data_IF_294848854252
#
_entry.id   IF_294848854252
#
_cell.length_a   1.000
_cell.length_b   1.000
_cell.length_c   1.000
_cell.angle_alpha   90.00
_cell.angle_beta   90.00
_cell.angle_gamma   90.00
#
_symmetry.space_group_name_H-M   'P 1'
#
loop_
_entity.id
_entity.type
_entity.pdbx_description
1 polymer ?
#
# COMPACT_ATOMS: atom_id res chain seq x y z
N UNK A 1 22.91 14.19 11.20
CA UNK A 1 21.96 14.95 11.33
C UNK A 1 21.18 14.46 10.00
N UNK A 2 19.93 13.38 10.81
CA UNK A 2 18.87 12.72 9.61
C UNK A 2 17.70 13.77 8.84
N UNK A 3 18.06 14.79 7.71
CA UNK A 3 17.28 14.93 7.39
C UNK A 3 15.72 14.29 7.09
N UNK A 4 14.64 13.94 7.48
CA UNK A 4 13.54 13.54 6.84
C UNK A 4 13.20 14.56 5.49
N UNK A 5 13.05 13.76 4.61
CA UNK A 5 12.90 13.87 2.97
C UNK A 5 11.42 14.57 3.55
N UNK A 6 10.70 15.85 2.97
CA UNK A 6 8.93 15.46 2.57
C UNK A 6 8.39 14.97 2.16
N UNK A 7 7.50 14.42 2.67
CA UNK A 7 6.68 13.00 2.32
C UNK A 7 5.96 13.76 0.79
N UNK A 8 5.53 13.39 -0.51
CA UNK A 8 4.93 13.52 -0.64
C UNK A 8 3.69 12.99 -0.56
N UNK A 9 2.62 13.23 -0.06
CA UNK A 9 1.39 13.33 0.27
C UNK A 9 0.09 12.48 -0.83
N UNK A 10 0.79 11.07 -1.35
CA UNK A 10 -0.22 10.55 -2.18
C UNK A 10 -0.47 9.95 -0.82
N UNK A 11 -2.21 10.39 -1.20
CA UNK A 11 -3.27 9.78 -0.29
C UNK A 11 -3.87 8.31 -0.11
N UNK A 12 -2.52 7.58 0.08
CA UNK A 12 -3.06 6.21 -0.05
C UNK A 12 -4.89 5.35 0.01
N UNK A 13 -5.21 5.73 1.43
CA UNK A 13 -6.67 5.77 1.55
C UNK A 13 -7.60 6.01 0.47
N UNK A 14 -7.41 7.22 -0.02
CA UNK A 14 -8.32 8.02 -1.11
C UNK A 14 -7.88 7.16 -2.67
N UNK A 15 -6.41 6.89 -2.67
CA UNK A 15 -6.57 5.65 -3.89
C UNK A 15 -7.00 4.38 -3.54
N UNK A 16 -7.14 3.78 -2.44
CA UNK A 16 -7.23 2.35 -2.26
C UNK A 16 -8.71 2.34 -2.39
N UNK A 17 -10.11 3.37 -1.79
CA UNK A 17 -11.23 4.05 -2.46
C UNK A 17 -11.70 3.80 -4.30
N UNK A 18 -10.61 4.60 -4.54
CA UNK A 18 -10.85 4.52 -5.86
C UNK A 18 -10.25 3.40 -6.72
N UNK A 19 -9.04 2.99 -6.20
CA UNK A 19 -9.20 1.38 -7.00
C UNK A 19 -10.18 0.62 -6.78
N UNK A 20 -10.74 0.57 -5.33
CA UNK A 20 -11.70 -0.96 -5.54
C UNK A 20 -13.37 -0.27 -6.07
N UNK A 21 -13.72 1.21 -5.66
CA UNK A 21 -14.29 2.01 -6.63
C UNK A 21 -14.41 1.36 -8.07
N UNK A 22 -12.95 1.56 -8.80
CA UNK A 22 -12.80 1.50 -10.42
C UNK A 22 -12.91 -0.16 -10.44
N UNK A 23 -12.66 -0.70 -9.66
CA UNK A 23 -12.64 -2.25 -10.05
C UNK A 23 -13.97 -2.82 -10.00
N UNK A 24 -14.92 -2.61 -8.58
CA UNK A 24 -16.47 -2.62 -8.98
C UNK A 24 -17.32 -2.04 -10.06
N UNK A 25 -16.94 -1.12 -10.38
CA UNK A 25 -17.69 -0.45 -11.02
C UNK A 25 -17.37 -0.18 -12.87
N UNK A 26 -16.36 -1.09 -12.63
CA UNK A 26 -15.63 -1.22 -14.18
C UNK A 26 -16.35 -1.22 -15.33
N UNK A 27 -17.54 -2.27 -15.10
CA UNK A 27 -18.40 -2.91 -16.27
C UNK A 27 -19.25 -1.83 -16.49
N UNK A 28 -19.68 -0.56 -16.01
CA UNK A 28 -20.66 0.50 -15.42
C UNK A 28 -20.18 1.38 -16.19
N UNK A 29 -18.91 1.59 -15.98
CA UNK A 29 -17.85 2.84 -16.50
C UNK A 29 -17.58 2.59 -17.85
N UNK A 30 -17.42 1.39 -18.07
CA UNK A 30 -16.98 1.07 -19.85
C UNK A 30 -18.59 1.08 -20.36
N UNK A 31 -19.68 1.22 -19.87
CA UNK A 31 -21.08 1.09 -20.52
C UNK A 31 -21.33 2.12 -20.79
N UNK A 32 -20.84 3.49 -19.97
CA UNK A 32 -21.59 5.09 -19.90
C UNK A 32 -20.42 5.41 -21.28
N UNK A 33 -19.34 5.25 -20.99
CA UNK A 33 -18.60 5.37 -21.90
C UNK A 33 -18.50 5.33 -23.42
N UNK A 34 -19.22 4.00 -23.17
CA UNK A 34 -18.95 3.28 -24.92
C UNK A 34 -20.44 4.60 -25.28
N UNK A 35 -21.41 4.94 -24.48
CA UNK A 35 -22.55 5.69 -24.87
C UNK A 35 -22.41 7.45 -25.46
N UNK A 36 -21.24 7.54 -24.19
CA UNK A 36 -21.47 8.91 -24.18
C UNK A 36 -20.24 8.70 -25.79
N UNK A 37 -19.20 7.89 -25.69
CA UNK A 37 -18.47 7.82 -27.50
C UNK A 37 -18.98 7.87 -28.58
N UNK A 38 -20.53 7.17 -28.57
CA UNK A 38 -21.34 6.85 -29.63
C UNK A 38 -21.73 7.93 -29.61
N UNK A 39 -22.05 9.16 -28.83
CA UNK A 39 -22.25 10.47 -28.98
C UNK A 39 -21.79 11.42 -29.22
N UNK A 40 -20.26 10.94 -29.72
CA UNK A 40 -19.67 11.73 -30.51
C UNK A 40 -17.98 12.59 -29.63
N UNK A 41 -18.64 11.64 -28.27
CA UNK A 41 -18.03 12.71 -27.00
C UNK A 41 -16.43 12.31 -27.14
N UNK A 42 -15.27 13.16 -27.78
CA UNK A 42 -13.95 12.74 -27.77
C UNK A 42 -13.20 12.26 -26.60
N UNK A 43 -13.60 12.51 -25.45
CA UNK A 43 -13.41 12.84 -24.14
C UNK A 43 -13.22 11.44 -23.85
N UNK A 44 -14.62 10.72 -23.67
CA UNK A 44 -15.14 9.37 -23.69
C UNK A 44 -14.60 8.09 -24.24
N UNK A 45 -14.30 8.68 -25.84
CA UNK A 45 -13.92 7.66 -26.36
C UNK A 45 -12.03 7.44 -26.14
N UNK A 46 -11.62 8.70 -25.60
CA UNK A 46 -10.07 8.58 -25.41
C UNK A 46 -10.04 7.40 -23.80
N UNK A 47 -10.64 8.27 -22.75
CA UNK A 47 -11.24 7.08 -21.61
C UNK A 47 -11.25 5.80 -21.90
N UNK A 48 -12.21 5.47 -22.71
CA UNK A 48 -12.51 4.29 -22.86
C UNK A 48 -11.65 3.30 -23.66
N UNK A 49 -10.63 3.68 -24.43
CA UNK A 49 -9.83 3.13 -24.74
C UNK A 49 -8.36 2.71 -23.92
N UNK A 50 -8.47 4.03 -22.63
CA UNK A 50 -7.55 3.21 -21.72
C UNK A 50 -8.00 2.88 -21.02
N UNK A 51 -9.35 2.53 -20.33
CA UNK A 51 -9.78 1.65 -19.22
C UNK A 51 -9.77 0.71 -19.82
N UNK A 52 -10.23 0.18 -21.11
CA UNK A 52 -10.64 -1.08 -21.31
C UNK A 52 -9.05 -2.26 -21.95
N UNK A 53 -7.94 -1.47 -21.36
CA UNK A 53 -6.85 -1.80 -21.98
C UNK A 53 -6.43 -3.02 -20.63
N UNK A 54 -6.20 -4.12 -21.01
CA UNK A 54 -5.31 -5.45 -20.11
C UNK A 54 -4.62 -4.71 -19.22
N UNK A 55 -3.94 -4.00 -19.67
CA UNK A 55 -2.98 -3.23 -18.56
C UNK A 55 -3.90 -2.31 -17.72
N UNK A 56 -4.50 -1.35 -17.85
CA UNK A 56 -4.99 -0.93 -16.80
C UNK A 56 -6.18 -1.79 -15.84
N UNK A 57 -6.66 -3.01 -16.25
CA UNK A 57 -7.63 -3.76 -15.78
C UNK A 57 -6.56 -4.64 -14.76
N UNK A 58 -5.68 -4.95 -15.51
CA UNK A 58 -4.71 -5.67 -14.48
C UNK A 58 -3.73 -4.89 -13.74
N UNK A 59 -3.57 -3.66 -14.21
CA UNK A 59 -3.11 -3.18 -12.80
C UNK A 59 -4.42 -3.05 -11.73
N UNK A 60 -5.29 -2.07 -11.90
CA UNK A 60 -6.36 -1.99 -10.91
C UNK A 60 -6.79 -3.47 -10.23
N UNK A 61 -6.50 -4.79 -10.44
CA UNK A 61 -6.37 -5.74 -9.38
C UNK A 61 -5.32 -5.53 -9.18
N UNK A 62 -3.93 -5.66 -9.50
CA UNK A 62 -2.43 -5.55 -8.92
C UNK A 62 -3.03 -4.51 -7.52
N UNK A 63 -3.28 -3.36 -8.01
CA UNK A 63 -3.08 -2.31 -6.89
C UNK A 63 -4.27 -2.91 -5.70
N UNK A 64 -5.07 -3.66 -5.72
CA UNK A 64 -6.71 -3.70 -5.08
C UNK A 64 -5.94 -5.11 -4.30
N UNK A 65 -4.62 -5.60 -4.51
CA UNK A 65 -3.77 -6.50 -3.21
C UNK A 65 -2.54 -5.71 -3.00
N UNK A 66 -1.89 -4.28 -3.67
CA UNK A 66 -1.00 -4.00 -3.08
C UNK A 66 -1.30 -2.33 -1.91
N UNK A 67 -2.61 -1.91 -2.18
CA UNK A 67 -3.61 -0.77 -1.45
C UNK A 67 -3.64 -1.37 0.29
N UNK A 68 -4.28 -2.22 0.16
CA UNK A 68 -4.53 -3.06 1.76
C UNK A 68 -3.15 -2.81 2.47
N UNK A 69 -2.16 -3.62 2.17
CA UNK A 69 -0.75 -3.94 2.73
C UNK A 69 -0.32 -2.27 2.96
N UNK A 70 -0.33 -1.17 1.74
CA UNK A 70 0.13 0.27 2.46
C UNK A 70 -0.96 0.72 3.23
N UNK A 71 -1.97 0.65 3.32
CA UNK A 71 -3.00 0.72 4.27
C UNK A 71 -3.09 0.70 5.62
N UNK A 72 -2.94 -0.92 5.66
CA UNK A 72 -2.20 -1.15 6.96
C UNK A 72 -1.09 -0.97 7.55
N UNK A 73 0.36 -0.47 7.17
CA UNK A 73 1.60 -0.04 7.31
C UNK A 73 1.26 1.72 8.00
N UNK A 74 0.64 2.66 6.82
CA UNK A 74 0.19 3.41 7.35
C UNK A 74 -0.39 3.57 8.54
N UNK A 75 -1.87 3.32 8.91
CA UNK A 75 -2.25 2.70 9.56
C UNK A 75 -1.69 2.76 10.95
N UNK A 76 -0.90 1.49 11.03
CA UNK A 76 0.13 1.29 12.21
C UNK A 76 1.03 2.48 13.02
N UNK A 77 1.71 3.45 11.97
CA UNK A 77 2.14 4.47 12.33
C UNK A 77 1.54 5.69 12.46
N UNK A 78 0.01 5.72 11.99
CA UNK A 78 -0.80 6.64 12.76
C UNK A 78 -1.85 6.73 13.95
N UNK A 79 -1.49 5.49 14.61
CA UNK A 79 -1.91 5.30 15.96
C UNK A 79 -1.48 6.35 16.85
N UNK A 80 -1.90 7.05 17.95
CA UNK A 80 -1.40 7.48 18.67
C UNK A 80 -0.21 7.26 19.70
N UNK A 81 -0.63 5.98 20.09
CA UNK A 81 0.08 4.92 20.92
C UNK A 81 0.82 3.73 19.54
N UNK A 82 1.61 4.21 18.99
CA UNK A 82 2.37 3.65 18.14
C UNK A 82 3.34 2.84 19.30
N UNK A 83 2.98 1.54 19.20
CA UNK A 83 3.99 0.15 20.18
C UNK A 83 5.41 0.20 19.00
N UNK A 84 6.52 0.82 19.99
CA UNK A 84 7.52 0.06 18.71
C UNK A 84 7.87 -0.90 18.84
N UNK A 85 7.62 -1.70 19.60
CA UNK A 85 7.57 -3.61 19.18
C UNK A 85 6.84 -3.97 17.85
N UNK A 86 6.05 -2.92 17.47
CA UNK A 86 5.40 -3.78 16.34
C UNK A 86 6.00 -3.01 14.86
N UNK A 87 6.68 -2.66 14.68
CA UNK A 87 7.41 -1.51 14.21
C UNK A 87 7.91 -2.38 12.96
N UNK A 88 8.78 -2.96 13.72
CA UNK A 88 9.68 -3.80 12.69
C UNK A 88 8.90 -5.32 12.35
N UNK A 89 8.26 -5.93 13.39
CA UNK A 89 7.37 -6.85 12.23
C UNK A 89 6.64 -6.74 10.73
N UNK A 90 6.04 -5.41 11.16
CA UNK A 90 4.99 -4.53 10.86
C UNK A 90 5.58 -4.56 8.88
N UNK A 91 6.67 -3.99 8.86
CA UNK A 91 7.45 -3.32 8.08
C UNK A 91 7.75 -4.53 7.11
N UNK A 92 8.49 -6.25 7.93
CA UNK A 92 8.96 -7.31 7.11
C UNK A 92 7.80 -7.67 6.89
N UNK A 93 6.46 -7.73 7.70
CA UNK A 93 5.23 -8.48 6.66
C UNK A 93 4.60 -7.57 5.70
N UNK A 94 4.96 -6.64 4.96
CA UNK A 94 4.96 -5.64 4.29
C UNK A 94 5.71 -5.91 3.05
N UNK A 95 7.37 -5.71 3.21
CA UNK A 95 8.22 -6.20 2.85
C UNK A 95 8.28 -7.64 2.43
N UNK A 96 7.84 -8.47 3.11
CA UNK A 96 7.65 -10.20 2.34
C UNK A 96 5.87 -10.26 1.91
N UNK A 97 4.82 -9.58 1.90
CA UNK A 97 3.62 -9.29 0.94
C UNK A 97 4.03 -9.12 -0.64
N UNK A 98 4.97 -7.79 -0.37
CA UNK A 98 5.06 -7.13 -1.83
C UNK A 98 5.78 -8.11 -2.51
N UNK A 99 7.09 -8.53 -2.26
CA UNK A 99 7.74 -9.82 -3.02
C UNK A 99 7.05 -10.33 -3.06
N UNK A 100 6.10 -11.48 -2.55
CA UNK A 100 5.28 -12.27 -3.29
C UNK A 100 4.22 -11.74 -4.30
N UNK A 101 3.93 -10.34 -4.59
CA UNK A 101 3.19 -9.83 -5.52
C UNK A 101 4.41 -9.40 -6.36
N UNK A 102 5.58 -8.90 -6.51
CA UNK A 102 6.72 -9.18 -7.63
C UNK A 102 6.31 -10.25 -8.41
N UNK A 103 6.50 -11.56 -7.33
CA UNK A 103 7.10 -12.32 -7.93
C UNK A 103 6.04 -13.26 -8.84
N UNK A 104 4.56 -13.54 -8.01
CA UNK A 104 3.39 -13.64 -8.83
C UNK A 104 2.47 -12.96 -8.68
N UNK A 105 1.16 -12.60 -9.83
CA UNK A 105 0.11 -12.46 -9.39
C UNK A 105 -0.45 -12.35 -8.02
N UNK A 106 -0.79 -11.41 -7.40
CA UNK A 106 -2.01 -11.69 -6.04
C UNK A 106 -2.88 -12.05 -6.16
N UNK A 107 -3.99 -12.10 -5.06
CA UNK A 107 -5.50 -12.70 -5.14
C UNK A 107 -6.71 -12.03 -5.87
N UNK A 108 -6.00 -10.64 -6.38
CA UNK A 108 -7.00 -10.05 -6.43
C UNK A 108 -6.58 -10.01 -8.14
N UNK A 109 -5.73 -10.07 -8.33
CA UNK A 109 -5.02 -10.44 -10.20
C UNK A 109 -5.60 -11.28 -10.53
N UNK A 110 -5.22 -12.51 -9.73
CA UNK A 110 -5.78 -14.24 -9.83
C UNK A 110 -7.02 -13.94 -10.26
N UNK A 111 -8.12 -13.33 -9.95
CA UNK A 111 -9.38 -13.22 -9.83
C UNK A 111 -9.71 -12.68 -11.18
N UNK A 112 -8.75 -11.33 -11.53
CA UNK A 112 -8.99 -11.34 -12.95
C UNK A 112 -8.55 -11.60 -14.37
N UNK A 113 -7.86 -12.83 -13.98
CA UNK A 113 -6.91 -13.86 -14.75
C UNK A 113 -7.73 -15.19 -14.60
N UNK A 114 -8.42 -15.36 -14.11
CA UNK A 114 -9.55 -16.10 -13.69
C UNK A 114 -11.24 -16.09 -14.82
N UNK A 115 -11.27 -14.81 -14.88
CA UNK A 115 -12.34 -14.51 -15.37
C UNK A 115 -12.03 -13.67 -16.80
N UNK A 116 -10.53 -13.71 -17.13
CA UNK A 116 -10.23 -12.77 -18.66
C UNK A 116 -10.16 -14.40 -19.47
N UNK A 117 -11.26 -14.46 -20.77
CA UNK A 117 -11.31 -15.59 -21.32
C UNK A 117 -11.91 -14.94 -22.35
N UNK A 118 -11.00 -15.58 -23.60
CA UNK A 118 -11.24 -15.24 -25.16
C UNK A 118 -11.46 -13.97 -25.52
N UNK A 119 -10.05 -13.22 -24.51
CA UNK A 119 -10.31 -11.68 -25.32
C UNK A 119 -11.11 -10.55 -24.58
N UNK A 120 -11.69 -11.64 -23.35
CA UNK A 120 -13.21 -10.72 -22.37
C UNK A 120 -13.04 -11.08 -21.14
N UNK A 121 -13.09 -9.71 -20.45
CA UNK A 121 -13.66 -9.83 -19.05
C UNK A 121 -15.13 -9.12 -18.46
N UNK A 122 -15.70 -9.77 -17.66
CA UNK A 122 -17.20 -8.87 -17.29
C UNK A 122 -18.06 -8.75 -18.77
N UNK A 123 -17.80 -9.88 -20.01
CA UNK A 123 -18.60 -9.99 -20.91
C UNK A 123 -18.14 -8.48 -22.00
N UNK A 124 -17.13 -7.48 -21.81
CA UNK A 124 -16.36 -6.43 -22.47
C UNK A 124 -15.24 -6.85 -22.87
N UNK A 125 -15.24 -6.36 -23.67
CA UNK A 125 -13.59 -6.72 -24.95
C UNK A 125 -12.41 -6.06 -24.32
N UNK A 126 -11.60 -6.71 -24.05
CA UNK A 126 -10.47 -6.02 -23.61
C UNK A 126 -9.87 -5.95 -24.90
N UNK A 127 -8.51 -4.51 -24.45
CA UNK A 127 -7.69 -4.03 -25.82
C UNK A 127 -6.85 -4.49 -25.07
N UNK A 128 -5.30 -4.51 -26.22
CA UNK A 128 -4.22 -4.24 -26.14
C UNK A 128 -3.54 -5.49 -25.15
N UNK A 129 -4.61 -6.47 -25.55
CA UNK A 129 -4.18 -7.97 -24.76
C UNK A 129 -3.47 -9.11 -25.15
N UNK A 130 -2.33 -8.33 -26.39
CA UNK A 130 -1.61 -9.68 -26.60
C UNK A 130 -0.36 -9.98 -25.92
N UNK A 131 0.01 -10.76 -26.17
CA UNK A 131 1.31 -11.85 -25.20
C UNK A 131 2.01 -10.21 -25.16
N UNK A 132 2.90 -9.84 -25.83
CA UNK A 132 3.54 -8.64 -25.82
C UNK A 132 3.11 -7.68 -24.23
N UNK A 133 2.00 -7.50 -24.23
CA UNK A 133 1.59 -6.35 -23.34
C UNK A 133 1.08 -7.12 -22.35
N UNK A 134 0.70 -8.31 -22.34
CA UNK A 134 0.37 -9.24 -20.94
C UNK A 134 2.44 -9.38 -20.49
N UNK A 135 3.15 -9.47 -21.19
CA UNK A 135 4.37 -9.40 -20.72
C UNK A 135 5.52 -8.24 -20.45
N UNK A 136 4.95 -6.92 -21.24
CA UNK A 136 5.26 -5.69 -20.87
C UNK A 136 4.46 -5.33 -19.28
N UNK A 137 3.03 -5.39 -19.26
CA UNK A 137 2.50 -5.50 -17.70
C UNK A 137 3.10 -6.04 -16.84
N UNK A 138 3.52 -7.20 -16.55
CA UNK A 138 4.15 -7.98 -15.76
C UNK A 138 5.39 -7.37 -15.41
N UNK A 139 6.27 -6.74 -16.41
CA UNK A 139 7.55 -5.91 -16.17
C UNK A 139 7.10 -4.90 -15.30
N UNK A 140 6.14 -4.33 -16.03
CA UNK A 140 5.71 -2.91 -15.14
C UNK A 140 5.41 -3.36 -13.37
N UNK A 141 4.33 -4.25 -13.38
CA UNK A 141 4.28 -4.47 -11.99
C UNK A 141 5.53 -5.18 -11.12
N UNK A 142 6.45 -5.76 -11.53
CA UNK A 142 8.07 -6.39 -11.13
C UNK A 142 8.46 -4.99 -10.56
N UNK A 143 8.46 -3.67 -11.45
CA UNK A 143 9.40 -2.95 -11.23
C UNK A 143 8.56 -1.99 -10.07
N UNK A 144 7.25 -1.84 -10.09
CA UNK A 144 6.73 -0.80 -9.59
C UNK A 144 6.63 -1.35 -7.98
N UNK A 145 6.30 -2.60 -7.32
CA UNK A 145 6.46 -3.31 -6.59
C UNK A 145 7.77 -3.39 -5.89
N UNK A 146 9.07 -3.34 -6.76
CA UNK A 146 10.50 -3.49 -6.30
C UNK A 146 10.48 -2.25 -5.60
N UNK A 147 10.04 -0.70 -6.19
CA UNK A 147 9.70 0.54 -5.97
C UNK A 147 9.71 0.67 -4.53
N UNK A 148 8.21 -0.02 -4.46
CA UNK A 148 7.57 0.20 -3.51
C UNK A 148 8.55 -0.66 -1.98
N UNK A 149 9.08 -1.56 -2.12
CA UNK A 149 10.32 -2.40 -1.42
C UNK A 149 11.54 -1.36 -1.25
N UNK A 150 12.00 -1.09 -2.19
CA UNK A 150 13.36 0.09 -1.81
C UNK A 150 12.74 0.96 -1.00
N UNK A 151 11.84 1.80 -1.55
CA UNK A 151 11.30 2.81 -0.88
C UNK A 151 10.83 2.77 0.73
N UNK A 152 10.58 1.57 1.28
CA UNK A 152 10.38 0.94 2.07
C UNK A 152 11.70 0.30 3.19
N UNK A 153 12.48 0.23 2.65
CA UNK A 153 13.73 -0.56 3.35
C UNK A 153 14.76 0.37 3.38
N UNK A 154 14.47 1.88 2.26
CA UNK A 154 15.13 3.16 2.73
C UNK A 154 14.79 4.08 4.02
N UNK A 155 13.35 3.41 3.92
CA UNK A 155 12.61 4.37 5.51
C UNK A 155 13.20 3.50 6.75
N UNK A 156 12.81 2.65 6.56
CA UNK A 156 13.37 1.75 7.95
C UNK A 156 14.41 0.68 7.22
N UNK A 157 15.88 1.46 7.46
CA UNK A 157 17.18 0.71 7.31
C UNK A 157 17.00 -0.43 8.50
N UNK A 158 17.81 -1.50 8.74
CA UNK A 158 17.44 -2.18 9.83
C UNK A 158 18.54 -1.84 10.95
N UNK A 159 19.52 -0.78 10.85
CA UNK A 159 19.79 -0.19 12.26
C UNK A 159 19.21 0.40 12.91
N UNK A 160 18.33 1.20 11.98
CA UNK A 160 16.84 1.93 13.05
C UNK A 160 16.18 0.72 13.75
N UNK A 161 15.62 -0.36 12.63
CA UNK A 161 15.01 -0.96 13.23
C UNK A 161 15.90 -1.86 14.79
N UNK A 162 16.47 -1.77 14.61
CA UNK A 162 17.74 -2.29 15.92
C UNK A 162 17.64 -1.22 17.22
N UNK A 163 17.61 0.01 16.77
CA UNK A 163 17.53 0.50 17.74
C UNK A 163 16.11 0.73 18.05
N UNK A 164 14.69 0.47 17.53
CA UNK A 164 13.42 0.68 17.98
C UNK A 164 13.27 -0.51 18.81
N UNK A 165 13.76 -1.43 18.50
CA UNK A 165 13.94 -2.77 19.67
C UNK A 165 14.68 -2.65 20.81
N UNK A 166 15.88 -1.81 20.80
CA UNK A 166 16.61 -1.59 21.96
C UNK A 166 15.66 -0.68 22.69
N UNK A 167 14.86 0.68 22.23
CA UNK A 167 14.08 1.53 22.86
C UNK A 167 12.56 0.69 23.40
N UNK A 168 12.10 -0.12 22.58
CA UNK A 168 10.70 -1.05 23.13
C UNK A 168 11.79 -1.83 24.34
N UNK A 169 12.72 -2.94 24.43
CA UNK A 169 13.71 -3.26 25.21
C UNK A 169 13.91 -2.59 26.82
N UNK A 170 13.81 -1.02 26.77
CA UNK A 170 14.41 -0.47 27.76
C UNK A 170 13.14 0.37 28.13
N UNK A 171 12.43 0.91 27.50
CA UNK A 171 11.66 1.48 27.81
C UNK A 171 9.97 1.40 27.88
N UNK A 172 9.81 0.28 27.49
CA UNK A 172 8.21 -0.33 27.77
C UNK A 172 7.96 -0.91 28.69
N UNK A 173 7.03 -0.40 29.56
CA UNK A 173 6.79 -0.45 31.15
C UNK A 173 6.32 -2.19 31.76
N UNK A 174 5.54 -2.82 30.32
CA UNK A 174 4.65 -3.97 30.04
C UNK A 174 6.14 -4.87 30.09
N UNK A 175 7.60 -4.79 29.69
CA UNK A 175 8.64 -5.55 30.07
C UNK A 175 9.53 -5.41 31.14
N UNK A 176 9.06 -4.80 31.94
CA UNK A 176 9.83 -4.50 33.51
C UNK A 176 9.12 -5.86 34.42
N UNK A 177 10.33 -6.60 35.18
CA UNK A 177 10.11 -7.72 35.94
C UNK A 177 8.76 -6.82 36.83
N UNK A 178 8.22 -7.80 37.02
CA UNK A 178 7.14 -7.82 38.75
C UNK A 178 7.53 -7.18 39.62
N UNK A 179 7.73 -5.67 40.11
CA UNK A 179 8.14 -5.69 41.20
C UNK A 179 7.61 -6.43 42.77
N UNK A 180 8.40 -7.15 42.85
CA UNK A 180 8.38 -8.01 44.22
C UNK A 180 8.25 -7.06 45.25
N UNK A 181 6.89 -6.81 45.89
CA UNK A 181 7.25 -5.98 46.94
C UNK A 181 7.02 -4.44 47.43
N UNK A 182 5.44 -4.26 47.25
CA UNK A 182 5.04 -3.63 48.52
C UNK A 182 6.10 -2.04 48.91
N UNK A 183 6.21 -1.28 47.84
CA UNK A 183 6.67 -0.08 48.24
C UNK A 183 6.16 0.66 46.73
N UNK A 184 5.15 1.23 46.80
CA UNK A 184 4.68 2.81 45.97
C UNK A 184 6.01 3.74 45.92
N UNK A 185 6.69 3.73 45.93
CA UNK A 185 7.60 5.32 45.56
C UNK A 185 7.26 5.27 43.84
N UNK A 186 6.52 6.58 43.70
CA UNK A 186 6.63 6.33 42.17
C UNK A 186 7.99 7.54 41.99
N UNK A 187 9.06 6.68 41.03
CA UNK A 187 9.86 7.29 40.39
C UNK A 187 9.03 8.11 39.80
N UNK A 188 8.67 9.09 39.36
CA UNK A 188 8.42 10.22 39.26
C UNK A 188 9.53 11.02 38.00
N UNK A 189 10.02 10.04 37.05
CA UNK A 189 10.91 10.58 36.31
C UNK A 189 10.36 12.17 36.17
N UNK A 190 10.88 13.27 36.09
CA UNK A 190 10.09 14.49 35.51
C UNK A 190 10.27 14.31 34.20
N UNK A 191 8.90 14.83 33.40
CA UNK A 191 8.78 14.50 32.14
C UNK A 191 10.03 15.64 31.51
N UNK A 192 10.59 15.31 30.61
CA UNK A 192 11.52 15.73 29.60
C UNK A 192 10.72 16.75 28.94
N UNK A 193 10.28 17.79 29.47
CA UNK A 193 9.18 19.03 28.94
C UNK A 193 10.71 19.08 27.42
N UNK A 194 11.33 18.78 26.64
CA UNK A 194 11.43 18.85 25.08
C UNK A 194 11.54 17.66 24.35
N UNK A 195 10.48 17.07 23.94
CA UNK A 195 10.03 16.72 22.89
C UNK A 195 9.58 17.86 21.97
N UNK A 196 9.50 18.77 21.73
CA UNK A 196 8.87 19.63 20.39
C UNK A 196 9.17 18.79 19.22
N UNK A 197 8.97 17.85 19.00
CA UNK A 197 9.55 17.04 17.66
C UNK A 197 8.59 15.92 17.55
N UNK A 198 7.38 15.58 18.03
CA UNK A 198 6.10 15.07 17.58
C UNK A 198 5.75 15.31 16.40
N UNK A 199 6.70 14.50 15.15
CA UNK A 199 6.16 14.57 13.46
C UNK A 199 4.71 15.10 13.80
N UNK A 200 4.45 16.23 13.27
CA UNK A 200 3.40 16.54 12.43
C UNK A 200 3.04 15.77 10.85
N UNK A 201 2.99 14.62 10.93
CA UNK A 201 3.23 13.88 9.46
C UNK A 201 2.32 12.75 9.30
N UNK A 202 0.98 13.06 8.98
CA UNK A 202 0.27 12.24 8.68
C UNK A 202 -1.09 13.38 8.01
N UNK A 203 -0.45 13.40 6.53
CA UNK A 203 -1.80 13.55 5.64
C UNK A 203 -1.49 13.15 4.05
#
# INVERSE_FOLDING_TARGET
MVSLKQPCAVRWLSLHRAVKAMKHNWPAVVMELTEEALRGNAKAQGLLGQIQSYSFIAMTHALSDLLPVMTKLNLVFQKDDVNLSSIRPVVQASVAAFTQFRDAPGPEEETFLAGYEDGKYMDIKVTNASDRSIQAFRKVRERFVQHLIDALQDRFPEDCLDLLHCFDTLLNPRRYPPTQNGKKELFFVPLIEDIGLLCPIIL
#
